data_IF_800122451961
#
_entry.id   IF_800122451961
#
_cell.length_a   1.000
_cell.length_b   1.000
_cell.length_c   1.000
_cell.angle_alpha   90.00
_cell.angle_beta   90.00
_cell.angle_gamma   90.00
#
_symmetry.space_group_name_H-M   'P 1'
#
loop_
_entity.id
_entity.type
_entity.pdbx_description
1 polymer ?
#
# COMPACT_ATOMS: atom_id res chain seq x y z
N UNK A 1 52.67 27.86 -29.06
CA UNK A 1 52.40 26.95 -27.89
C UNK A 1 50.92 26.75 -26.99
N UNK A 2 50.12 26.66 -27.83
CA UNK A 2 48.93 26.83 -26.99
C UNK A 2 48.76 25.38 -26.52
N UNK A 3 48.27 25.03 -24.99
CA UNK A 3 48.39 24.30 -23.90
C UNK A 3 46.42 24.09 -24.17
N UNK A 4 46.02 22.51 -24.84
CA UNK A 4 44.65 22.78 -24.44
C UNK A 4 44.38 21.95 -23.09
N UNK A 5 43.46 22.58 -22.53
CA UNK A 5 42.69 22.17 -21.25
C UNK A 5 41.57 21.23 -21.13
N UNK A 6 42.32 19.98 -20.48
CA UNK A 6 41.04 18.69 -20.77
C UNK A 6 39.76 18.99 -19.92
N UNK A 7 38.61 19.91 -20.30
CA UNK A 7 37.16 19.11 -19.02
C UNK A 7 36.86 18.23 -19.17
N UNK A 8 37.17 17.88 -17.64
CA UNK A 8 36.60 16.67 -16.90
C UNK A 8 34.83 16.96 -16.58
N UNK A 9 34.54 16.90 -17.47
CA UNK A 9 33.42 16.14 -16.66
C UNK A 9 32.66 15.31 -16.02
N UNK A 10 32.45 15.66 -14.57
CA UNK A 10 32.12 14.04 -13.79
C UNK A 10 30.77 14.53 -13.54
N UNK A 11 30.12 13.15 -14.48
CA UNK A 11 28.81 12.68 -14.48
C UNK A 11 28.68 11.81 -12.94
N UNK A 12 27.47 12.12 -12.17
CA UNK A 12 26.84 11.73 -11.31
C UNK A 12 26.87 10.26 -11.41
N UNK A 13 27.89 9.42 -10.72
CA UNK A 13 27.72 7.71 -10.27
C UNK A 13 26.17 7.09 -10.06
N UNK A 14 25.82 6.84 -10.89
CA UNK A 14 24.36 6.07 -10.10
C UNK A 14 24.69 4.64 -9.71
N UNK A 15 23.72 4.66 -8.57
CA UNK A 15 24.08 4.00 -7.71
C UNK A 15 22.86 2.73 -8.47
N UNK A 16 22.91 1.14 -8.02
CA UNK A 16 21.96 0.16 -8.70
C UNK A 16 21.19 0.09 -7.62
N UNK A 17 20.23 0.21 -7.78
CA UNK A 17 18.91 -0.18 -7.25
C UNK A 17 18.66 -1.14 -6.26
N UNK A 18 19.33 -1.99 -6.36
CA UNK A 18 19.33 -3.03 -5.36
C UNK A 18 20.52 -2.64 -4.30
N UNK A 19 21.18 -1.79 -4.06
CA UNK A 19 21.52 -1.50 -2.49
C UNK A 19 20.58 -0.84 -1.77
N UNK A 20 19.67 -0.04 -2.34
CA UNK A 20 18.66 0.36 -0.97
C UNK A 20 17.66 0.07 -0.97
N UNK A 21 17.00 -0.87 -1.26
CA UNK A 21 16.62 -1.99 -0.84
C UNK A 21 16.76 -2.96 0.01
N UNK A 22 18.23 -3.15 -0.18
CA UNK A 22 18.83 -4.16 1.10
C UNK A 22 19.51 -3.47 2.49
N UNK A 23 19.49 -2.02 2.24
CA UNK A 23 19.68 -1.33 3.79
C UNK A 23 18.33 -1.32 4.15
N UNK A 24 17.25 -1.17 3.63
CA UNK A 24 16.18 -1.13 4.48
C UNK A 24 15.62 -2.32 5.02
N UNK A 25 15.63 -3.36 4.26
CA UNK A 25 15.55 -4.55 4.51
C UNK A 25 16.50 -5.14 6.19
N UNK A 26 17.61 -4.76 5.64
CA UNK A 26 18.96 -5.24 6.85
C UNK A 26 18.34 -4.57 8.32
N UNK A 27 18.08 -2.99 8.05
CA UNK A 27 17.20 -2.43 9.12
C UNK A 27 16.10 -2.61 9.90
N UNK A 28 15.09 -3.06 9.65
CA UNK A 28 13.57 -4.33 10.26
C UNK A 28 14.19 -6.01 10.06
N UNK A 29 15.17 -6.92 10.33
CA UNK A 29 15.42 -7.99 10.45
C UNK A 29 15.12 -9.38 9.63
N UNK A 30 14.54 -8.86 8.26
CA UNK A 30 13.80 -9.53 7.39
C UNK A 30 15.31 -9.98 6.70
N UNK A 31 15.48 -10.83 7.43
CA UNK A 31 16.21 -12.29 5.96
C UNK A 31 15.64 -12.42 5.10
N UNK A 32 15.38 -12.24 4.14
CA UNK A 32 14.92 -13.58 2.96
C UNK A 32 14.18 -12.35 1.76
N UNK A 33 14.09 -10.88 1.35
CA UNK A 33 14.20 -10.74 0.48
C UNK A 33 15.20 -10.39 -0.55
N UNK A 34 16.32 -10.85 -0.37
CA UNK A 34 17.46 -11.09 -1.78
C UNK A 34 17.47 -12.40 -2.47
N UNK A 35 16.30 -13.53 -1.96
CA UNK A 35 16.43 -14.75 -2.61
C UNK A 35 14.95 -14.75 -3.58
N UNK A 36 14.14 -14.03 -3.32
CA UNK A 36 12.55 -13.82 -3.94
C UNK A 36 13.00 -13.24 -5.29
N UNK A 37 14.18 -12.90 -5.94
CA UNK A 37 14.45 -11.80 -6.61
C UNK A 37 14.80 -12.74 -8.03
N UNK A 38 15.21 -14.19 -7.40
CA UNK A 38 15.84 -14.90 -8.82
C UNK A 38 15.50 -16.48 -8.92
N UNK A 39 14.62 -16.05 -7.76
CA UNK A 39 13.79 -18.20 -7.90
C UNK A 39 12.40 -17.90 -7.93
N UNK A 40 11.64 -16.82 -8.83
CA UNK A 40 10.63 -17.01 -9.49
C UNK A 40 10.10 -17.36 -10.42
N UNK A 41 11.63 -17.21 -11.60
CA UNK A 41 11.46 -17.71 -12.95
C UNK A 41 11.19 -19.28 -13.18
N UNK A 42 11.14 -20.22 -12.07
CA UNK A 42 11.25 -21.60 -12.49
C UNK A 42 10.37 -22.41 -11.02
N UNK A 43 8.79 -21.88 -10.78
CA UNK A 43 8.56 -23.32 -10.04
C UNK A 43 6.85 -23.23 -10.79
N UNK A 44 6.68 -23.73 -12.02
CA UNK A 44 5.35 -24.56 -11.96
C UNK A 44 5.16 -25.85 -11.53
N UNK A 45 4.78 -26.15 -10.19
CA UNK A 45 4.61 -27.34 -9.87
C UNK A 45 3.61 -27.31 -8.45
N UNK A 46 2.22 -27.55 -9.42
CA UNK A 46 1.59 -27.60 -8.31
C UNK A 46 1.66 -28.93 -7.15
N UNK A 47 1.32 -28.32 -5.85
CA UNK A 47 1.00 -29.29 -4.76
C UNK A 47 -0.56 -30.26 -4.45
N UNK A 48 -0.28 -31.49 -5.25
CA UNK A 48 -1.27 -32.88 -5.05
C UNK A 48 -1.67 -33.02 -3.62
N UNK A 49 -2.63 -32.85 -3.21
CA UNK A 49 -3.14 -32.62 -2.35
C UNK A 49 -4.00 -34.07 -2.12
N UNK A 50 -4.03 -35.30 -1.73
CA UNK A 50 -4.89 -36.18 -1.34
C UNK A 50 -6.33 -36.41 -0.56
N UNK A 51 -7.20 -36.69 -1.12
CA UNK A 51 -8.62 -36.89 -0.92
C UNK A 51 -8.99 -37.69 0.18
N UNK A 52 -9.46 -37.58 1.22
CA UNK A 52 -9.73 -38.77 2.43
C UNK A 52 -11.09 -39.15 1.84
N UNK A 53 -10.94 -40.21 1.42
CA UNK A 53 -12.18 -41.48 0.78
C UNK A 53 -12.79 -41.65 3.16
N UNK A 54 -13.69 -40.93 3.05
CA UNK A 54 -14.52 -41.45 3.85
C UNK A 54 -16.44 -41.58 4.07
N UNK A 55 -16.83 -42.81 3.64
CA UNK A 55 -17.97 -43.39 3.45
C UNK A 55 -18.83 -43.18 5.39
N UNK A 56 -19.66 -42.18 5.29
CA UNK A 56 -20.11 -42.60 6.73
C UNK A 56 -21.96 -42.78 6.59
N UNK A 57 -21.97 -43.72 7.16
CA UNK A 57 -23.18 -44.64 7.15
C UNK A 57 -24.31 -43.16 8.30
N UNK A 58 -25.58 -43.29 7.64
CA UNK A 58 -26.51 -42.31 7.89
C UNK A 58 -27.20 -43.48 9.62
N UNK A 59 -27.16 -42.46 10.58
CA UNK A 59 -27.63 -42.40 11.92
C UNK A 59 -28.90 -40.85 11.82
N UNK A 60 -29.60 -41.35 11.29
CA UNK A 60 -31.29 -39.97 11.95
C UNK A 60 -31.17 -40.09 13.30
N UNK A 61 -30.79 -38.85 13.96
CA UNK A 61 -31.01 -38.52 15.31
C UNK A 61 -32.05 -37.03 15.14
N UNK A 62 -33.09 -36.84 15.39
CA UNK A 62 -33.84 -36.09 15.30
C UNK A 62 -33.28 -35.14 16.25
N UNK A 63 -32.67 -33.58 16.37
CA UNK A 63 -32.95 -32.78 17.67
C UNK A 63 -33.26 -31.75 16.76
N UNK A 64 -34.46 -31.39 17.95
CA UNK A 64 -35.15 -29.91 17.86
C UNK A 64 -34.02 -28.85 17.52
N UNK A 65 -34.09 -28.14 16.84
CA UNK A 65 -33.94 -26.54 16.53
C UNK A 65 -34.37 -25.93 17.16
N UNK A 66 -33.55 -25.80 18.26
CA UNK A 66 -33.97 -23.89 18.94
C UNK A 66 -32.78 -23.20 18.32
N UNK A 67 -33.38 -22.08 17.74
CA UNK A 67 -33.14 -20.84 16.82
C UNK A 67 -32.69 -19.95 18.08
N UNK A 68 -31.47 -20.14 18.21
CA UNK A 68 -30.82 -19.11 19.44
C UNK A 68 -30.37 -17.75 18.58
N UNK A 69 -31.51 -17.00 18.08
CA UNK A 69 -31.54 -15.86 17.83
C UNK A 69 -30.31 -14.74 18.38
N UNK A 70 -29.13 -15.12 18.27
CA UNK A 70 -27.82 -14.73 18.32
C UNK A 70 -28.17 -12.61 18.47
N UNK A 71 -28.91 -12.22 19.53
CA UNK A 71 -28.90 -10.40 18.97
C UNK A 71 -27.34 -10.15 19.21
N UNK A 72 -26.92 -10.14 18.01
CA UNK A 72 -25.24 -9.50 17.84
C UNK A 72 -25.72 -7.86 18.03
N UNK A 73 -25.01 -7.11 19.00
CA UNK A 73 -25.07 -5.98 19.82
C UNK A 73 -24.73 -5.63 18.14
N UNK A 74 -25.46 -4.44 17.24
CA UNK A 74 -24.98 -3.61 16.35
C UNK A 74 -24.29 -2.63 16.76
N UNK A 75 -23.53 -2.53 17.38
CA UNK A 75 -22.63 -1.29 17.89
C UNK A 75 -22.82 -0.51 16.76
N UNK A 76 -23.35 0.82 17.13
CA UNK A 76 -23.24 1.97 16.21
C UNK A 76 -21.89 2.62 16.33
N UNK A 77 -21.42 2.12 14.89
CA UNK A 77 -19.86 2.75 14.43
C UNK A 77 -20.87 4.58 14.20
N UNK A 78 -19.97 4.77 15.02
CA UNK A 78 -20.09 6.99 14.90
C UNK A 78 -19.67 6.80 13.69
N UNK A 79 -20.62 7.64 12.71
CA UNK A 79 -20.34 7.64 11.51
C UNK A 79 -19.08 8.86 11.43
N UNK A 80 -18.22 8.26 10.45
CA UNK A 80 -17.01 9.20 10.24
C UNK A 80 -17.10 9.31 9.05
N UNK A 81 -16.64 10.65 8.38
CA UNK A 81 -16.31 10.51 7.07
C UNK A 81 -14.98 11.46 6.82
N UNK A 82 -13.83 10.66 6.08
CA UNK A 82 -12.75 11.91 5.83
C UNK A 82 -12.83 12.14 4.58
N UNK A 83 -12.67 13.49 4.05
CA UNK A 83 -13.11 13.95 2.87
C UNK A 83 -11.44 15.49 2.16
N UNK A 84 -11.43 15.63 1.19
CA UNK A 84 -10.48 16.40 0.93
C UNK A 84 -10.75 17.77 0.68
N UNK A 85 -10.90 19.12 1.58
CA UNK A 85 -11.36 20.33 0.82
C UNK A 85 -9.56 21.17 0.51
N UNK A 86 -10.09 21.38 -1.02
CA UNK A 86 -9.00 21.91 -1.41
C UNK A 86 -8.79 23.49 -1.33
N UNK A 87 -7.94 24.21 -1.23
CA UNK A 87 -8.10 25.40 -1.13
C UNK A 87 -7.55 26.34 -2.43
N UNK A 88 -6.21 25.73 -2.80
CA UNK A 88 -5.61 26.02 -4.52
C UNK A 88 -4.80 24.48 -4.38
N UNK A 89 -3.88 24.45 -5.56
CA UNK A 89 -3.08 23.74 -6.06
C UNK A 89 -2.03 23.23 -5.28
N UNK A 90 -1.85 24.16 -3.83
CA UNK A 90 -0.69 24.00 -3.35
C UNK A 90 -1.03 23.72 -1.82
N UNK A 91 -2.15 23.92 -1.42
CA UNK A 91 -2.77 23.78 -0.04
C UNK A 91 -4.20 23.29 -0.08
N UNK A 92 -4.51 21.72 0.66
CA UNK A 92 -5.27 20.96 0.74
C UNK A 92 -5.44 20.59 2.72
N UNK A 93 -6.64 20.29 2.94
CA UNK A 93 -6.84 19.93 4.32
C UNK A 93 -7.39 18.50 3.91
N UNK A 94 -7.60 17.53 4.61
CA UNK A 94 -7.94 16.38 5.01
C UNK A 94 -9.01 16.80 5.86
N UNK A 95 -9.98 16.87 5.79
CA UNK A 95 -11.09 16.80 6.75
C UNK A 95 -11.33 15.32 7.53
N UNK A 96 -12.11 15.42 8.45
CA UNK A 96 -12.66 14.23 9.35
C UNK A 96 -13.84 14.91 9.95
N UNK A 97 -14.96 14.68 9.19
CA UNK A 97 -16.15 14.99 9.99
C UNK A 97 -16.46 13.87 10.80
N UNK A 98 -17.49 13.69 12.28
CA UNK A 98 -18.30 13.03 12.83
C UNK A 98 -19.25 13.64 13.35
N UNK A 99 -19.93 12.89 13.85
CA UNK A 99 -21.36 13.15 14.52
C UNK A 99 -21.42 14.86 15.21
N UNK A 100 -20.41 14.78 15.89
CA UNK A 100 -20.35 15.67 17.21
C UNK A 100 -18.99 16.78 16.53
N UNK A 101 -17.99 16.32 15.55
CA UNK A 101 -16.90 17.53 15.46
C UNK A 101 -16.17 17.79 13.89
N UNK A 102 -15.35 18.46 13.84
CA UNK A 102 -15.14 18.73 12.67
C UNK A 102 -13.99 18.78 12.89
N UNK A 103 -12.49 17.93 12.44
CA UNK A 103 -11.23 18.29 12.74
C UNK A 103 -10.75 18.60 11.13
N UNK A 104 -9.19 18.95 10.77
CA UNK A 104 -8.50 19.19 9.95
C UNK A 104 -7.11 19.28 10.06
N UNK A 105 -6.79 18.58 8.94
CA UNK A 105 -5.52 18.16 8.81
C UNK A 105 -4.63 18.91 7.57
N UNK A 106 -3.80 20.07 8.23
CA UNK A 106 -2.98 20.77 6.62
C UNK A 106 -1.97 19.52 5.68
N UNK A 107 -2.43 19.70 4.67
CA UNK A 107 -2.07 18.92 3.31
C UNK A 107 -1.30 20.24 2.31
N UNK A 108 -0.13 20.67 2.43
CA UNK A 108 0.29 21.96 1.93
C UNK A 108 1.06 21.19 0.58
N UNK A 109 0.39 20.49 0.00
CA UNK A 109 0.89 20.01 -1.43
C UNK A 109 -0.31 19.54 -2.15
N UNK A 110 -0.11 19.10 -3.72
CA UNK A 110 -1.12 18.90 -4.35
C UNK A 110 -1.36 17.50 -3.78
N UNK A 111 -2.73 17.13 -3.46
CA UNK A 111 -3.51 15.84 -3.49
C UNK A 111 -4.01 15.14 -4.67
N UNK A 112 -3.86 14.50 -5.32
CA UNK A 112 -4.16 13.41 -6.48
C UNK A 112 -5.00 12.07 -6.39
N UNK A 113 -5.37 11.50 -5.31
CA UNK A 113 -6.25 10.78 -4.38
C UNK A 113 -6.51 10.74 -3.13
N UNK A 114 -7.86 10.32 -3.01
CA UNK A 114 -8.37 9.51 -1.89
C UNK A 114 -9.00 8.52 -1.93
N UNK A 115 -8.41 7.44 -0.91
CA UNK A 115 -9.80 6.22 -0.56
C UNK A 115 -9.90 6.18 1.02
N UNK A 116 -10.89 5.76 1.25
CA UNK A 116 -10.81 5.43 2.82
C UNK A 116 -11.65 4.10 2.84
N UNK A 117 -10.67 3.69 3.64
CA UNK A 117 -10.86 1.67 4.04
C UNK A 117 -10.13 1.41 5.42
N UNK A 118 -10.73 0.27 5.72
CA UNK A 118 -10.32 -0.48 7.60
C UNK A 118 -8.89 -0.82 6.98
N UNK A 119 -7.76 -0.06 6.53
CA UNK A 119 -6.45 -0.38 6.49
C UNK A 119 -5.81 -1.22 7.12
N UNK A 120 -6.22 -1.60 8.67
CA UNK A 120 -5.64 -2.32 9.91
C UNK A 120 -5.92 -3.29 10.01
N UNK A 121 -7.11 -3.54 9.80
CA UNK A 121 -8.20 -4.48 10.31
C UNK A 121 -9.23 -4.43 11.72
N UNK A 122 -8.83 -2.97 12.14
CA UNK A 122 -9.82 -2.72 13.54
C UNK A 122 -10.99 -2.52 13.31
N UNK A 123 -11.99 -2.25 12.33
CA UNK A 123 -12.74 -2.16 12.40
C UNK A 123 -13.37 -0.78 11.54
N UNK A 124 -12.48 0.25 11.71
CA UNK A 124 -12.37 1.60 11.71
C UNK A 124 -11.97 2.12 10.44
N UNK A 125 -12.64 3.25 10.12
CA UNK A 125 -11.85 3.55 8.50
C UNK A 125 -10.84 4.36 8.50
N UNK A 126 -9.63 4.61 7.68
CA UNK A 126 -8.57 4.65 7.31
C UNK A 126 -8.65 6.06 6.66
N UNK A 127 -7.94 7.07 6.15
CA UNK A 127 -7.80 7.70 5.05
C UNK A 127 -6.47 7.16 4.49
N UNK A 128 -6.52 6.81 3.09
CA UNK A 128 -5.40 6.50 2.15
C UNK A 128 -5.39 7.71 0.91
N UNK A 129 -4.51 8.51 1.54
CA UNK A 129 -4.18 10.18 0.62
C UNK A 129 -2.94 9.86 -0.41
N UNK A 130 -3.39 10.20 -1.49
CA UNK A 130 -2.06 10.33 -2.77
C UNK A 130 -1.75 11.92 -2.46
N UNK A 131 -0.32 12.04 -2.21
CA UNK A 131 0.08 13.37 -2.33
C UNK A 131 1.19 13.51 -3.42
N UNK A 132 1.38 14.79 -3.44
CA UNK A 132 2.88 15.26 -4.32
C UNK A 132 3.75 15.63 -4.01
N UNK A 133 4.69 15.20 -3.23
CA UNK A 133 5.84 16.27 -2.57
C UNK A 133 7.13 15.01 -2.81
N UNK A 134 8.75 15.87 -2.10
CA UNK A 134 9.57 15.32 -1.44
C UNK A 134 9.31 14.71 -0.23
N UNK A 135 10.26 13.57 0.19
CA UNK A 135 10.08 13.35 2.07
C UNK A 135 11.64 13.15 2.23
N UNK A 136 11.85 13.57 3.24
CA UNK A 136 13.34 13.22 3.58
C UNK A 136 13.90 11.71 3.51
N UNK A 137 13.46 11.11 3.07
CA UNK A 137 13.88 9.70 2.25
C UNK A 137 14.32 9.40 1.50
N UNK A 138 13.48 10.69 0.27
CA UNK A 138 13.02 10.29 -1.12
C UNK A 138 13.32 11.83 -1.61
N UNK A 139 14.12 12.63 -1.83
CA UNK A 139 13.92 14.41 -1.60
C UNK A 139 13.63 14.50 -3.24
N UNK A 140 12.99 13.69 -4.62
CA UNK A 140 12.93 13.24 -5.05
C UNK A 140 11.20 13.56 -5.24
N UNK A 141 11.07 15.10 -5.79
CA UNK A 141 9.24 15.43 -6.10
C UNK A 141 8.74 14.27 -6.88
N UNK A 142 7.52 13.92 -6.11
CA UNK A 142 6.53 12.37 -7.14
C UNK A 142 5.81 11.63 -6.01
N UNK A 143 4.74 11.45 -6.40
CA UNK A 143 3.55 11.04 -5.58
C UNK A 143 4.07 10.18 -4.51
N UNK A 144 3.40 10.04 -3.70
CA UNK A 144 3.41 9.39 -2.09
C UNK A 144 1.90 8.69 -2.18
N UNK A 145 2.09 8.32 -0.91
CA UNK A 145 0.66 7.68 0.03
C UNK A 145 1.19 7.78 1.18
N UNK A 146 0.37 8.62 2.02
CA UNK A 146 -0.26 8.66 3.46
C UNK A 146 -1.41 7.98 3.68
N UNK A 147 -1.37 7.92 5.16
CA UNK A 147 -2.72 6.84 5.63
C UNK A 147 -2.75 8.07 7.24
N UNK A 148 -3.96 8.33 7.15
CA UNK A 148 -4.21 9.06 8.45
C UNK A 148 -5.52 7.96 9.07
N UNK A 149 -5.65 8.36 10.64
CA UNK A 149 -6.72 7.53 11.24
C UNK A 149 -7.02 8.45 11.80
N UNK A 150 -8.63 8.59 12.54
CA UNK A 150 -9.21 9.09 13.56
C UNK A 150 -8.55 9.07 14.57
N UNK A 151 -8.50 9.67 15.64
CA UNK A 151 -7.85 9.16 16.92
C UNK A 151 -8.64 10.55 17.93
N UNK A 152 -9.75 9.98 18.75
CA UNK A 152 -10.56 10.57 19.59
C UNK A 152 -11.27 12.27 18.83
N UNK A 153 -11.21 11.97 17.42
CA UNK A 153 -12.16 12.49 16.36
C UNK A 153 -11.54 13.80 16.07
N UNK A 154 -10.34 13.78 16.43
CA UNK A 154 -8.97 14.21 15.27
C UNK A 154 -8.45 13.35 14.40
N UNK A 155 -8.03 14.29 13.19
CA UNK A 155 -7.17 13.42 11.96
C UNK A 155 -5.83 13.14 12.70
N UNK A 156 -4.97 12.45 12.74
CA UNK A 156 -3.47 11.83 13.09
C UNK A 156 -2.93 10.75 11.61
N UNK A 157 -2.02 11.57 11.79
CA UNK A 157 -0.77 10.58 10.77
C UNK A 157 -0.61 9.46 11.26
N UNK A 158 -0.98 8.01 10.64
CA UNK A 158 -0.81 6.66 10.89
C UNK A 158 0.62 6.31 9.98
N UNK A 159 0.80 6.70 9.17
CA UNK A 159 1.61 6.60 8.39
C UNK A 159 2.19 7.94 7.02
N UNK A 160 3.18 8.44 7.29
CA UNK A 160 3.63 8.93 6.54
C UNK A 160 4.40 8.84 5.61
N UNK A 161 4.38 7.97 4.98
CA UNK A 161 5.45 7.23 4.13
C UNK A 161 6.24 7.75 3.28
N UNK A 162 7.31 7.02 2.88
CA UNK A 162 8.60 7.70 2.21
C UNK A 162 8.23 7.09 0.84
N UNK A 163 8.27 5.71 0.50
CA UNK A 163 8.29 5.04 -0.45
C UNK A 163 7.89 3.98 -0.42
N UNK A 164 6.85 3.58 -1.35
CA UNK A 164 6.54 1.48 -1.31
C UNK A 164 7.91 0.67 -2.24
N UNK A 165 8.26 -0.11 -2.97
CA UNK A 165 9.20 -0.84 -3.28
C UNK A 165 9.81 0.41 -4.57
N UNK A 166 8.71 0.74 -5.61
CA UNK A 166 9.23 1.29 -6.81
C UNK A 166 8.89 2.22 -6.82
N UNK A 167 8.57 3.36 -7.84
CA UNK A 167 8.63 4.83 -8.24
C UNK A 167 6.98 4.95 -8.35
N UNK A 168 6.08 5.25 -7.22
CA UNK A 168 4.43 5.20 -7.42
C UNK A 168 3.88 5.91 -8.22
N UNK A 169 3.28 5.41 -9.02
CA UNK A 169 2.56 6.01 -10.11
C UNK A 169 1.19 6.38 -9.66
N UNK A 170 0.22 5.02 -9.01
CA UNK A 170 -1.00 5.49 -8.36
C UNK A 170 -1.23 4.52 -7.59
N UNK A 171 -2.21 4.09 -6.54
CA UNK A 171 -2.83 2.85 -5.64
C UNK A 171 -3.70 3.12 -5.75
N UNK A 172 -4.43 1.89 -5.11
CA UNK A 172 -5.79 1.49 -4.53
C UNK A 172 -6.40 0.76 -3.22
N UNK A 173 -6.69 0.66 -2.73
CA UNK A 173 -7.18 -0.24 -1.60
C UNK A 173 -8.46 -1.26 -2.02
N UNK A 174 -7.70 -2.88 -1.81
CA UNK A 174 -8.44 -3.69 -2.67
C UNK A 174 -8.28 -5.10 -1.61
N UNK A 175 -9.25 -5.56 -1.61
CA UNK A 175 -9.53 -7.05 -0.63
C UNK A 175 -8.27 -6.91 0.56
N UNK A 176 -8.38 -5.88 1.49
CA UNK A 176 -7.20 -6.02 2.65
C UNK A 176 -6.05 -5.80 2.20
N UNK A 177 -5.26 -4.82 1.16
CA UNK A 177 -3.85 -4.57 0.89
C UNK A 177 -4.20 -3.29 0.04
N UNK A 178 -2.93 -3.06 -0.27
CA UNK A 178 -3.06 -1.76 -0.85
C UNK A 178 -2.39 -1.77 -2.01
N UNK A 179 -3.03 -2.10 -3.43
CA UNK A 179 -2.01 -2.27 -4.82
C UNK A 179 -1.32 -1.22 -5.21
N UNK A 180 -0.07 -0.85 -5.42
CA UNK A 180 0.05 0.12 -6.27
C UNK A 180 0.47 -0.28 -7.69
N UNK A 181 0.06 0.77 -8.18
CA UNK A 181 1.08 1.00 -10.07
C UNK A 181 2.44 1.85 -9.72
N UNK A 182 3.03 0.90 -10.07
CA UNK A 182 4.94 1.24 -9.85
C UNK A 182 5.61 1.33 -11.16
N UNK A 183 6.59 2.51 -10.92
CA UNK A 183 7.56 2.13 -12.53
C UNK A 183 9.29 1.98 -11.81
N UNK A 184 9.77 1.26 -12.75
CA UNK A 184 11.22 1.26 -12.53
C UNK A 184 11.94 2.22 -12.83
N UNK A 185 13.40 2.36 -12.76
CA UNK A 185 13.94 3.31 -13.11
C UNK A 185 14.69 3.30 -14.76
N UNK A 186 14.39 2.30 -15.14
CA UNK A 186 14.20 2.24 -16.32
C UNK A 186 13.25 2.75 -17.13
N UNK A 187 11.86 2.80 -16.88
CA UNK A 187 10.43 2.94 -16.95
C UNK A 187 9.33 2.23 -17.21
N UNK A 188 9.83 0.85 -16.78
CA UNK A 188 9.02 -0.28 -17.25
C UNK A 188 7.80 -0.60 -15.58
N UNK A 189 6.76 -0.95 -15.88
CA UNK A 189 5.51 -0.85 -14.63
C UNK A 189 5.88 -1.74 -13.87
N UNK A 190 5.43 -1.67 -12.90
CA UNK A 190 5.06 -2.80 -11.78
C UNK A 190 3.77 -2.58 -11.10
N UNK A 191 3.10 -3.64 -10.74
CA UNK A 191 1.98 -4.26 -10.28
C UNK A 191 2.36 -4.75 -8.78
N UNK A 192 2.04 -4.15 -7.41
CA UNK A 192 2.51 -4.86 -6.34
C UNK A 192 1.41 -4.52 -5.65
N UNK A 193 1.22 -5.82 -4.73
CA UNK A 193 0.29 -5.38 -3.18
C UNK A 193 1.15 -5.74 -1.56
N UNK A 194 0.50 -4.67 -1.35
CA UNK A 194 1.35 -4.25 0.29
C UNK A 194 -0.08 -4.21 1.39
N UNK A 195 0.43 -5.18 2.48
CA UNK A 195 -0.32 -5.02 3.57
C UNK A 195 0.04 -4.26 4.82
N UNK A 196 -0.86 -3.47 5.67
CA UNK A 196 -0.52 -3.05 6.62
C UNK A 196 -0.17 -4.07 8.04
N UNK A 197 1.20 -3.33 8.63
CA UNK A 197 1.69 -4.47 9.20
C UNK A 197 2.27 -3.28 10.33
N UNK A 198 1.56 -3.83 11.37
CA UNK A 198 2.28 -2.70 12.79
C UNK A 198 2.25 -1.18 12.17
N UNK A 199 3.03 -0.80 11.83
CA UNK A 199 3.37 0.86 11.67
C UNK A 199 3.50 1.30 9.95
N UNK A 200 3.58 0.07 9.42
CA UNK A 200 4.01 0.63 7.86
C UNK A 200 3.49 -0.83 6.91
N UNK A 201 3.38 -0.17 5.78
CA UNK A 201 2.85 -1.38 4.88
C UNK A 201 4.78 -2.36 4.07
N UNK A 202 4.04 -3.58 4.70
CA UNK A 202 4.47 -4.72 4.05
C UNK A 202 4.06 -5.15 2.99
N UNK A 203 5.44 -5.73 2.09
CA UNK A 203 5.61 -6.59 0.60
C UNK A 203 4.59 -7.72 0.45
N UNK A 204 3.23 -7.75 -0.29
CA UNK A 204 2.82 -9.38 -0.32
C UNK A 204 3.09 -10.11 -1.71
N UNK A 205 3.21 -9.60 -2.45
CA UNK A 205 3.30 -9.92 -4.12
C UNK A 205 3.31 -8.79 -4.92
N UNK A 206 4.05 -9.33 -6.06
CA UNK A 206 3.80 -8.72 -7.49
C UNK A 206 3.02 -9.28 -8.43
N UNK A 207 2.03 -8.27 -8.97
CA UNK A 207 0.90 -8.72 -9.83
C UNK A 207 1.66 -9.12 -10.96
N UNK A 208 2.10 -8.35 -11.36
CA UNK A 208 2.98 -8.08 -12.83
C UNK A 208 4.38 -7.25 -12.78
N UNK A 209 5.44 -7.72 -13.67
CA UNK A 209 7.05 -7.23 -13.10
C UNK A 209 7.53 -6.75 -14.15
N UNK A 210 7.76 -5.41 -14.15
CA UNK A 210 8.47 -5.20 -15.51
C UNK A 210 7.75 -5.20 -17.03
N UNK A 211 6.45 -5.15 -17.21
CA UNK A 211 5.56 -4.43 -17.65
C UNK A 211 5.32 -3.57 -18.92
N UNK A 212 4.90 -3.77 -19.82
CA UNK A 212 4.10 -2.25 -20.45
C UNK A 212 2.94 -1.80 -20.09
N UNK A 213 2.67 -0.27 -19.90
CA UNK A 213 1.28 0.61 -19.45
C UNK A 213 0.41 -0.36 -19.09
N UNK A 214 -0.35 -0.74 -20.91
CA UNK A 214 -1.44 -1.45 -20.50
C UNK A 214 -1.50 -2.23 -20.11
N UNK A 215 -0.33 -3.31 -19.95
CA UNK A 215 -0.78 -4.54 -19.13
C UNK A 215 -0.82 -4.37 -17.95
N UNK A 216 0.03 -3.15 -17.22
CA UNK A 216 0.11 -3.28 -15.80
C UNK A 216 -1.58 -2.07 -15.64
N UNK A 217 -1.96 -1.77 -16.29
CA UNK A 217 -3.22 -0.62 -16.11
C UNK A 217 -4.21 -2.09 -16.04
N UNK A 218 -4.65 -3.16 -16.49
CA UNK A 218 -5.01 -4.10 -16.50
C UNK A 218 -4.81 -4.78 -15.09
N UNK A 219 -4.04 -5.56 -15.13
CA UNK A 219 -3.84 -5.88 -13.41
C UNK A 219 -3.90 -5.04 -12.38
N UNK A 220 -3.60 -3.91 -12.62
CA UNK A 220 -3.99 -2.61 -12.03
C UNK A 220 -5.50 -2.67 -11.14
N UNK A 221 -6.30 -2.71 -11.81
CA UNK A 221 -7.57 -2.29 -12.45
C UNK A 221 -8.34 -4.11 -11.91
N UNK A 222 -7.63 -5.10 -12.38
CA UNK A 222 -8.58 -6.00 -11.52
C UNK A 222 -8.86 -6.23 -10.18
#
# INVERSE_FOLDING_TARGET
RIKSDKSSTNAPKRLPYSKECLIFATRIGVKGMSIAYENNAKATAQPHFPHPNTTMTNAFRTYGWLAITALWPTGNIAAQTFAIETVNDSLNYLTLKTDSTTDKWPLPYPVYRLETADVNGDGRTEALVGVIKSTRFYPQKGRRLFVFKNYKNRVRAMWMGSKLGGILQDFRFVDGVVRSLETTTSGRYVVAEYRWQGFGFEFVRFLVVKVGREEALKAFNQ
#
